data_IF_114779162110
#
_entry.id   IF_114779162110
#
_cell.length_a   1.000
_cell.length_b   1.000
_cell.length_c   1.000
_cell.angle_alpha   90.00
_cell.angle_beta   90.00
_cell.angle_gamma   90.00
#
_symmetry.space_group_name_H-M   'P 1'
#
loop_
_entity.id
_entity.type
_entity.pdbx_description
1 polymer ?
#
# COMPACT_ATOMS: atom_id res chain seq x y z
N UNK A 1 6.04 23.74 -38.80
CA UNK A 1 6.04 23.95 -36.98
C UNK A 1 7.18 24.14 -36.52
N UNK A 2 7.89 25.19 -36.81
CA UNK A 2 9.26 25.10 -36.39
C UNK A 2 9.74 24.63 -34.62
N UNK A 3 10.23 23.67 -34.75
CA UNK A 3 10.64 23.20 -33.26
C UNK A 3 11.56 24.28 -32.57
N UNK A 4 10.72 25.00 -31.06
CA UNK A 4 11.69 25.76 -30.29
C UNK A 4 13.38 24.72 -29.76
N UNK A 5 14.09 25.61 -30.05
CA UNK A 5 15.67 24.93 -30.58
C UNK A 5 15.79 25.30 -28.86
N UNK A 6 16.40 24.09 -27.92
CA UNK A 6 16.70 24.53 -26.97
C UNK A 6 18.35 24.54 -26.72
N UNK A 7 18.66 25.58 -26.09
CA UNK A 7 19.83 26.09 -25.94
C UNK A 7 20.80 25.55 -24.68
N UNK A 8 21.17 24.52 -24.39
CA UNK A 8 21.67 23.65 -23.65
C UNK A 8 22.03 22.36 -24.17
N UNK A 9 23.83 21.83 -23.53
CA UNK A 9 23.82 20.24 -24.29
C UNK A 9 23.52 19.04 -23.45
N UNK A 10 23.00 18.42 -23.92
CA UNK A 10 23.02 16.97 -23.05
C UNK A 10 24.22 16.30 -21.86
N UNK A 11 23.99 17.11 -21.29
CA UNK A 11 25.29 16.36 -20.34
C UNK A 11 25.48 14.97 -19.60
N UNK A 12 26.63 14.87 -20.18
CA UNK A 12 27.39 13.37 -19.97
C UNK A 12 27.71 13.17 -18.89
N UNK A 13 27.06 12.92 -17.45
CA UNK A 13 27.65 12.35 -16.34
C UNK A 13 28.31 11.10 -16.41
N UNK A 14 29.74 11.55 -16.13
CA UNK A 14 30.35 9.65 -16.02
C UNK A 14 30.34 9.35 -14.25
N UNK A 15 29.64 8.48 -14.02
CA UNK A 15 29.84 8.05 -12.66
C UNK A 15 29.69 6.11 -13.06
N UNK A 16 30.59 5.40 -13.04
CA UNK A 16 31.08 4.07 -13.21
C UNK A 16 30.03 3.69 -13.84
N UNK A 17 30.38 3.24 -15.20
CA UNK A 17 29.78 2.47 -16.49
C UNK A 17 28.45 2.24 -16.43
N UNK A 18 27.98 3.27 -16.10
CA UNK A 18 25.95 3.32 -16.61
C UNK A 18 25.93 4.73 -17.73
N UNK A 19 25.11 4.34 -18.38
CA UNK A 19 24.40 5.64 -19.08
C UNK A 19 23.56 6.18 -18.85
N UNK A 20 23.54 7.05 -18.78
CA UNK A 20 22.04 7.91 -18.04
C UNK A 20 21.96 8.91 -19.09
N UNK A 21 20.67 9.09 -19.09
CA UNK A 21 19.56 10.26 -20.04
C UNK A 21 18.68 10.57 -19.05
N UNK A 22 19.09 12.16 -18.77
CA UNK A 22 18.28 12.69 -17.92
C UNK A 22 17.75 13.67 -19.01
N UNK A 23 16.46 13.84 -18.89
CA UNK A 23 15.35 14.71 -19.75
C UNK A 23 14.81 15.64 -18.53
N UNK A 24 15.42 17.00 -18.61
CA UNK A 24 15.04 17.66 -17.88
C UNK A 24 14.28 19.08 -18.79
N UNK A 25 13.39 19.70 -18.33
CA UNK A 25 12.66 20.98 -19.54
C UNK A 25 12.73 20.63 -20.84
N UNK A 26 12.44 19.82 -21.36
CA UNK A 26 11.86 20.36 -22.65
C UNK A 26 11.02 18.89 -23.35
N UNK A 27 9.82 19.49 -24.17
CA UNK A 27 9.32 18.36 -25.17
C UNK A 27 10.13 17.37 -26.11
N UNK A 28 10.03 16.46 -26.22
CA UNK A 28 11.05 15.47 -26.50
C UNK A 28 11.12 15.83 -28.04
N UNK A 29 12.70 16.75 -28.41
CA UNK A 29 12.94 16.56 -29.72
C UNK A 29 13.37 15.72 -30.22
N UNK A 30 12.87 14.51 -30.80
CA UNK A 30 13.11 13.30 -31.71
C UNK A 30 14.71 13.10 -31.86
N UNK A 31 15.06 14.52 -32.54
CA UNK A 31 16.46 14.48 -33.40
C UNK A 31 17.39 14.14 -32.65
N UNK A 32 17.92 14.75 -31.26
CA UNK A 32 19.51 14.81 -30.68
C UNK A 32 19.30 13.49 -29.67
N UNK A 33 18.43 12.45 -29.91
CA UNK A 33 19.08 10.87 -29.27
C UNK A 33 20.08 10.26 -29.86
N UNK A 34 21.07 10.39 -29.24
CA UNK A 34 22.31 9.63 -29.79
C UNK A 34 21.84 7.90 -30.39
N UNK A 35 21.99 7.07 -31.52
CA UNK A 35 21.81 6.47 -32.48
C UNK A 35 22.99 5.05 -31.39
N UNK A 36 23.82 5.56 -30.54
CA UNK A 36 24.45 4.71 -30.05
C UNK A 36 24.36 4.10 -28.31
N UNK A 37 23.32 4.68 -27.54
CA UNK A 37 22.42 4.63 -26.30
C UNK A 37 21.52 3.59 -26.98
N UNK A 38 21.45 3.37 -27.66
CA UNK A 38 20.08 2.81 -28.21
C UNK A 38 19.79 1.28 -28.54
N UNK A 39 21.64 1.04 -28.86
CA UNK A 39 21.95 -0.31 -29.40
C UNK A 39 22.64 -1.30 -28.57
N UNK A 40 22.42 -1.12 -27.65
CA UNK A 40 22.87 -2.38 -26.47
C UNK A 40 22.40 -2.29 -25.12
N UNK A 41 21.38 -1.85 -25.31
CA UNK A 41 20.29 -2.19 -23.74
C UNK A 41 19.09 -3.12 -24.02
N UNK A 42 19.14 -4.14 -23.15
CA UNK A 42 17.59 -5.14 -22.73
C UNK A 42 16.82 -4.23 -22.45
N UNK A 43 15.98 -3.69 -23.53
CA UNK A 43 15.23 -2.47 -23.27
C UNK A 43 14.08 -2.34 -22.50
N UNK A 44 14.33 -1.97 -21.13
CA UNK A 44 12.71 -1.83 -20.58
C UNK A 44 12.77 -0.41 -20.01
N UNK A 45 11.89 0.43 -20.40
CA UNK A 45 11.85 1.74 -20.42
C UNK A 45 10.82 2.01 -19.47
N UNK A 46 11.17 2.37 -18.29
CA UNK A 46 10.33 2.93 -17.27
C UNK A 46 10.10 4.60 -17.29
N UNK A 47 8.78 4.46 -17.61
CA UNK A 47 8.56 6.22 -17.30
C UNK A 47 8.15 6.29 -15.97
N UNK A 48 8.58 7.50 -15.32
CA UNK A 48 7.96 8.22 -14.55
C UNK A 48 7.80 9.63 -14.42
N UNK A 49 6.04 9.60 -14.50
CA UNK A 49 5.25 10.79 -14.73
C UNK A 49 5.30 11.76 -13.38
N UNK A 50 5.48 12.66 -13.18
CA UNK A 50 5.83 14.10 -12.45
C UNK A 50 4.75 15.17 -12.84
N UNK A 51 3.86 15.65 -11.54
CA UNK A 51 3.55 17.00 -11.41
C UNK A 51 3.43 17.17 -10.22
N UNK A 52 3.65 18.95 -9.99
CA UNK A 52 3.14 19.79 -8.92
C UNK A 52 3.77 20.04 -7.40
N UNK A 53 4.91 18.61 -7.12
CA UNK A 53 5.15 18.84 -5.58
C UNK A 53 7.09 19.31 -5.36
N UNK A 54 7.47 19.25 -6.43
CA UNK A 54 9.21 19.60 -6.78
C UNK A 54 9.55 20.68 -7.52
N UNK A 55 9.48 22.12 -6.97
CA UNK A 55 10.10 22.91 -7.30
C UNK A 55 11.47 22.83 -7.13
N UNK A 56 12.19 23.11 -8.25
CA UNK A 56 14.05 23.42 -8.21
C UNK A 56 13.91 24.37 -7.35
N UNK A 57 14.15 24.77 -6.00
CA UNK A 57 14.59 25.94 -4.93
C UNK A 57 16.25 25.75 -5.25
N UNK A 58 16.68 26.78 -6.21
CA UNK A 58 18.20 27.08 -6.39
C UNK A 58 18.94 27.76 -4.80
N UNK A 59 18.08 27.15 -3.47
CA UNK A 59 18.72 28.09 -2.27
C UNK A 59 18.47 26.46 -1.25
N UNK A 60 20.15 26.37 -0.66
CA UNK A 60 20.54 25.54 -0.54
C UNK A 60 19.93 25.70 1.22
N UNK A 61 18.69 26.34 1.87
CA UNK A 61 18.70 26.93 3.22
C UNK A 61 17.09 27.00 3.66
N UNK A 62 16.38 26.00 3.21
CA UNK A 62 14.91 26.19 3.69
C UNK A 62 14.47 24.61 3.91
N UNK A 63 13.85 24.72 4.63
CA UNK A 63 13.66 23.50 5.87
C UNK A 63 13.45 21.91 5.74
N UNK A 64 13.89 20.93 6.13
CA UNK A 64 13.92 19.61 5.84
C UNK A 64 13.09 18.79 5.52
N UNK A 65 11.52 19.18 5.59
CA UNK A 65 10.27 18.39 5.31
C UNK A 65 10.16 19.00 3.45
N UNK A 66 10.73 19.92 3.01
CA UNK A 66 10.24 20.13 1.82
C UNK A 66 11.10 19.74 0.59
N UNK A 67 12.45 19.29 1.67
CA UNK A 67 13.45 18.24 0.22
C UNK A 67 12.27 16.99 0.23
N UNK A 68 12.08 15.93 0.72
CA UNK A 68 11.47 15.03 0.35
C UNK A 68 10.37 14.64 -0.64
N UNK A 69 9.81 15.63 -0.84
CA UNK A 69 8.77 15.57 -2.21
C UNK A 69 9.85 15.77 -3.61
N UNK A 70 10.71 16.42 -3.23
CA UNK A 70 11.85 16.99 -4.33
C UNK A 70 12.82 15.46 -4.90
N UNK A 71 12.61 14.60 -3.59
CA UNK A 71 13.66 13.71 -3.88
C UNK A 71 12.89 12.25 -4.18
N UNK A 72 11.55 12.27 -4.47
CA UNK A 72 11.29 10.73 -5.17
C UNK A 72 10.83 10.13 -6.13
N UNK A 73 11.29 11.14 -7.56
CA UNK A 73 11.17 10.66 -8.82
C UNK A 73 12.88 10.46 -9.00
N UNK A 74 13.50 11.36 -8.70
CA UNK A 74 14.96 10.93 -8.05
C UNK A 74 15.62 9.41 -7.72
N UNK A 75 14.98 9.52 -6.71
CA UNK A 75 14.99 8.26 -5.39
C UNK A 75 14.38 6.82 -6.51
N UNK A 76 13.20 7.23 -6.93
CA UNK A 76 12.66 6.13 -7.19
C UNK A 76 13.34 5.26 -8.75
N UNK A 77 14.23 6.24 -9.48
CA UNK A 77 14.77 6.40 -10.75
C UNK A 77 16.93 5.65 -10.16
N UNK A 78 16.55 6.21 -8.41
CA UNK A 78 18.07 5.70 -8.76
C UNK A 78 17.91 4.08 -8.02
N UNK A 79 16.65 3.65 -7.43
CA UNK A 79 16.83 2.23 -6.77
C UNK A 79 16.33 1.62 -8.23
N UNK A 80 15.83 2.33 -9.11
CA UNK A 80 15.75 1.04 -10.01
C UNK A 80 16.74 0.91 -11.34
N UNK A 81 18.03 2.04 -11.20
CA UNK A 81 19.25 1.60 -12.00
C UNK A 81 19.75 1.15 -11.10
N UNK A 82 19.95 0.45 -9.94
CA UNK A 82 20.66 -0.83 -8.93
C UNK A 82 19.92 -1.69 -8.55
N UNK A 83 18.96 -1.62 -9.11
CA UNK A 83 18.53 -3.17 -9.43
C UNK A 83 18.22 -3.71 -10.57
N UNK A 84 18.22 -3.61 -11.67
CA UNK A 84 18.64 -3.82 -13.48
C UNK A 84 19.22 -2.89 -14.03
N UNK A 85 19.74 -3.38 -15.13
CA UNK A 85 20.20 -2.53 -16.14
C UNK A 85 19.01 -2.19 -16.82
N UNK A 86 18.07 -0.75 -16.67
CA UNK A 86 17.22 -0.56 -17.63
C UNK A 86 17.47 0.63 -17.76
N UNK A 87 16.35 1.32 -18.82
CA UNK A 87 16.51 2.92 -19.58
C UNK A 87 15.32 3.58 -18.39
N UNK A 88 15.48 4.35 -17.74
CA UNK A 88 14.57 5.18 -16.93
C UNK A 88 14.74 6.49 -17.47
N UNK A 89 13.33 6.63 -18.06
CA UNK A 89 13.20 7.91 -18.26
C UNK A 89 12.07 8.72 -17.56
N UNK A 90 12.15 10.32 -16.91
CA UNK A 90 11.71 11.13 -15.85
C UNK A 90 10.61 11.76 -17.47
N UNK A 91 9.97 11.92 -16.18
CA UNK A 91 8.84 12.62 -17.89
C UNK A 91 8.53 14.08 -16.76
N UNK A 92 9.07 14.80 -16.90
CA UNK A 92 8.84 16.41 -16.00
C UNK A 92 7.64 16.89 -17.25
N UNK A 93 6.15 17.05 -16.43
CA UNK A 93 5.13 18.09 -16.98
C UNK A 93 4.83 19.32 -16.28
N UNK A 94 5.86 19.56 -14.95
CA UNK A 94 5.24 20.15 -14.06
C UNK A 94 4.84 22.11 -14.49
N UNK A 95 5.53 22.59 -15.89
CA UNK A 95 4.50 22.94 -15.92
C UNK A 95 3.20 23.05 -16.42
N UNK A 96 2.21 22.22 -16.81
CA UNK A 96 1.51 21.84 -17.33
C UNK A 96 0.00 21.22 -15.75
N UNK A 97 1.38 20.66 -14.90
CA UNK A 97 0.24 20.28 -13.49
C UNK A 97 0.25 21.54 -12.78
N UNK A 98 1.25 22.50 -12.45
CA UNK A 98 0.62 24.07 -11.98
C UNK A 98 -0.35 24.67 -12.22
N UNK A 99 -1.45 25.21 -13.19
CA UNK A 99 -2.27 25.36 -13.21
C UNK A 99 -3.04 24.65 -12.20
N UNK A 100 -4.62 25.50 -12.76
CA UNK A 100 -5.89 25.27 -11.67
C UNK A 100 -5.97 23.59 -11.62
N UNK A 101 -6.31 22.86 -10.72
CA UNK A 101 -6.69 21.42 -10.70
C UNK A 101 -7.24 21.33 -12.08
N UNK A 102 -8.68 21.97 -12.53
CA UNK A 102 -9.28 21.21 -13.47
C UNK A 102 -8.77 21.16 -15.36
N UNK A 103 -7.71 22.60 -15.01
CA UNK A 103 -7.04 22.56 -16.13
C UNK A 103 -5.58 21.38 -16.17
N UNK A 104 -4.89 20.88 -15.11
CA UNK A 104 -4.00 20.26 -14.52
C UNK A 104 -4.84 18.92 -15.32
N UNK A 105 -5.71 18.37 -14.77
CA UNK A 105 -6.36 16.96 -15.06
C UNK A 105 -6.70 17.40 -16.97
N UNK A 106 -6.75 18.68 -17.53
CA UNK A 106 -7.12 18.22 -18.80
C UNK A 106 -5.81 18.35 -19.56
N UNK A 107 -4.74 18.88 -18.93
CA UNK A 107 -3.17 18.59 -19.68
C UNK A 107 -3.17 16.66 -19.70
N UNK A 108 -3.46 16.38 -18.54
CA UNK A 108 -2.81 14.87 -18.52
C UNK A 108 -3.05 14.11 -19.77
N UNK A 109 -4.35 13.92 -20.28
CA UNK A 109 -4.50 13.76 -21.78
C UNK A 109 -3.49 14.19 -22.98
N UNK A 110 -2.79 15.65 -22.72
CA UNK A 110 -1.81 15.93 -23.95
C UNK A 110 -0.84 15.46 -23.47
N UNK A 111 -0.51 15.55 -21.89
CA UNK A 111 1.00 15.07 -21.59
C UNK A 111 0.92 12.98 -22.47
N UNK A 112 -0.49 12.61 -21.84
CA UNK A 112 -0.42 11.32 -22.48
C UNK A 112 -0.13 10.67 -23.89
N UNK A 113 -0.81 11.84 -24.62
CA UNK A 113 -0.32 11.94 -26.16
C UNK A 113 0.77 12.27 -26.26
N UNK A 114 1.59 12.82 -26.00
CA UNK A 114 3.30 13.09 -25.95
C UNK A 114 4.19 11.97 -25.84
N UNK A 115 4.03 10.97 -24.20
CA UNK A 115 4.20 10.08 -23.90
C UNK A 115 3.88 8.86 -24.89
N UNK A 116 2.78 8.56 -25.86
CA UNK A 116 2.27 7.18 -26.63
C UNK A 116 3.53 8.13 -27.57
N UNK A 117 3.20 9.33 -27.94
CA UNK A 117 3.84 9.53 -29.20
C UNK A 117 5.94 9.33 -29.13
N UNK A 118 6.19 9.80 -28.31
CA UNK A 118 7.32 9.17 -28.03
C UNK A 118 7.41 7.54 -28.46
N UNK A 119 6.98 6.97 -26.97
CA UNK A 119 7.48 4.97 -27.16
C UNK A 119 6.71 4.99 -28.88
N UNK A 120 5.79 5.04 -29.31
CA UNK A 120 5.55 4.73 -30.78
C UNK A 120 6.72 5.20 -31.52
N UNK A 121 7.43 6.68 -31.54
CA UNK A 121 8.98 6.66 -32.42
C UNK A 121 9.99 6.07 -31.86
N UNK A 122 10.22 5.48 -30.51
CA UNK A 122 11.24 4.60 -30.06
C UNK A 122 10.81 3.05 -31.02
N UNK A 123 9.31 2.71 -31.05
CA UNK A 123 9.12 1.46 -31.57
C UNK A 123 9.26 1.49 -33.14
N UNK A 124 8.78 2.57 -33.75
CA UNK A 124 8.92 2.49 -35.21
C UNK A 124 10.90 3.13 -35.53
N UNK A 125 11.16 3.68 -34.92
CA UNK A 125 12.79 4.10 -35.23
C UNK A 125 13.54 3.12 -35.11
N UNK A 126 13.23 2.30 -33.81
CA UNK A 126 14.77 1.77 -33.01
C UNK A 126 13.96 0.23 -32.57
N UNK A 127 13.05 -0.56 -32.87
CA UNK A 127 12.55 -1.53 -33.27
C UNK A 127 12.59 -1.86 -31.33
N UNK A 128 12.00 -0.90 -30.60
CA UNK A 128 11.27 -1.50 -29.02
C UNK A 128 10.21 -1.97 -29.23
N UNK A 129 9.98 -2.56 -28.53
CA UNK A 129 9.22 -3.62 -28.53
C UNK A 129 8.11 -3.12 -27.05
N UNK A 130 6.71 -2.72 -27.68
CA UNK A 130 6.08 -2.09 -26.35
C UNK A 130 5.39 -3.11 -25.15
N UNK A 131 5.82 -4.60 -25.38
CA UNK A 131 5.78 -5.19 -24.05
C UNK A 131 6.65 -5.30 -22.81
N UNK A 132 7.67 -4.42 -23.11
CA UNK A 132 9.07 -4.64 -21.99
C UNK A 132 8.99 -2.57 -21.88
N UNK A 133 7.97 -2.01 -22.19
CA UNK A 133 7.38 -0.67 -21.69
C UNK A 133 6.79 -0.89 -20.56
N UNK A 134 7.21 -0.37 -19.16
CA UNK A 134 6.56 -0.04 -17.96
C UNK A 134 6.60 1.00 -17.56
N UNK A 135 5.13 1.92 -18.14
CA UNK A 135 4.88 3.00 -17.17
C UNK A 135 4.68 3.29 -15.74
N UNK A 136 4.66 4.27 -14.99
CA UNK A 136 4.84 4.15 -13.39
C UNK A 136 4.11 5.98 -13.59
N UNK A 137 2.67 6.10 -13.02
CA UNK A 137 2.07 7.16 -12.57
C UNK A 137 1.84 7.45 -11.30
N UNK A 138 1.99 8.42 -10.58
CA UNK A 138 1.45 8.90 -9.67
C UNK A 138 0.59 10.24 -9.63
N UNK A 139 -0.74 9.50 -8.69
CA UNK A 139 -1.41 10.78 -8.72
C UNK A 139 -2.47 11.05 -10.11
N UNK A 140 -2.40 12.57 -10.62
CA UNK A 140 -2.94 12.91 -11.97
C UNK A 140 -2.45 12.05 -13.25
N UNK A 141 -1.03 12.05 -12.81
CA UNK A 141 -0.01 10.66 -13.66
C UNK A 141 -0.15 9.05 -14.34
N UNK A 142 -0.98 8.92 -13.00
CA UNK A 142 -1.36 7.98 -13.08
C UNK A 142 -2.68 7.76 -14.61
N UNK A 143 -3.14 8.40 -14.37
CA UNK A 143 -4.32 8.56 -15.46
C UNK A 143 -3.32 9.09 -16.87
N UNK A 144 -2.70 9.82 -16.95
CA UNK A 144 -1.87 10.14 -18.15
C UNK A 144 -1.39 9.40 -18.76
N UNK A 145 -0.64 7.95 -17.37
CA UNK A 145 -0.10 6.52 -17.81
C UNK A 145 -0.86 5.95 -18.37
N UNK A 146 -2.16 6.22 -18.40
CA UNK A 146 -3.39 5.15 -18.78
C UNK A 146 -3.72 6.03 -20.47
N UNK A 147 -3.85 7.39 -20.66
CA UNK A 147 -3.97 7.60 -21.79
C UNK A 147 -2.87 7.82 -23.10
N UNK A 148 -1.03 7.80 -22.00
CA UNK A 148 -0.82 7.22 -22.86
C UNK A 148 -0.69 5.40 -23.52
N UNK A 149 -1.25 4.41 -22.47
CA UNK A 149 -1.61 3.18 -22.71
C UNK A 149 -2.34 3.23 -23.62
N UNK A 150 -3.90 3.31 -23.68
CA UNK A 150 -4.79 3.47 -25.07
C UNK A 150 -4.23 4.09 -26.44
N UNK A 151 -2.66 4.65 -26.25
CA UNK A 151 -2.29 4.92 -27.77
C UNK A 151 -1.07 3.97 -28.27
N UNK A 152 -0.82 2.81 -27.25
CA UNK A 152 0.49 2.48 -27.67
C UNK A 152 0.05 0.82 -28.04
N UNK A 153 0.08 0.07 -28.43
CA UNK A 153 -0.56 -0.99 -28.71
C UNK A 153 0.66 -2.35 -28.15
N UNK A 154 -0.18 -2.95 -27.51
CA UNK A 154 0.85 -3.88 -26.21
C UNK A 154 1.77 -3.66 -25.88
N UNK A 155 1.27 -2.17 -25.14
CA UNK A 155 2.17 -1.90 -23.88
C UNK A 155 2.62 -3.04 -22.62
N UNK A 156 3.59 -3.12 -21.91
CA UNK A 156 3.42 -4.32 -21.06
C UNK A 156 3.24 -3.75 -19.64
N UNK A 157 3.62 -3.19 -19.46
CA UNK A 157 2.69 -2.77 -17.37
C UNK A 157 2.31 -1.08 -17.64
N UNK A 158 1.94 -0.75 -16.58
CA UNK A 158 0.85 0.36 -15.74
C UNK A 158 1.28 -0.15 -14.68
N UNK A 159 1.76 0.59 -14.07
CA UNK A 159 1.66 1.22 -12.50
C UNK A 159 1.05 2.33 -11.60
N UNK A 160 -0.15 2.77 -11.71
CA UNK A 160 -0.99 3.68 -10.89
C UNK A 160 -0.35 3.42 -9.74
N UNK A 161 -0.04 4.85 -9.06
CA UNK A 161 0.23 4.79 -8.06
C UNK A 161 -0.51 6.51 -7.15
N UNK A 162 -1.62 5.84 -6.55
CA UNK A 162 -2.63 6.26 -6.05
C UNK A 162 -3.38 7.37 -6.71
N UNK A 163 -3.72 6.90 -7.80
CA UNK A 163 -4.55 7.56 -9.04
C UNK A 163 -5.33 8.85 -8.00
N UNK A 164 -5.73 9.74 -8.98
CA UNK A 164 -6.73 10.78 -8.29
C UNK A 164 -8.17 10.96 -8.34
N UNK A 165 -8.69 11.09 -7.20
CA UNK A 165 -10.48 10.86 -7.12
C UNK A 165 -10.73 11.91 -8.10
N UNK A 166 -10.82 13.51 -8.29
CA UNK A 166 -11.68 14.44 -8.09
C UNK A 166 -11.41 14.64 -9.89
N UNK A 167 -12.35 14.22 -10.63
CA UNK A 167 -12.68 14.31 -12.20
C UNK A 167 -12.67 12.93 -12.99
N UNK A 168 -12.40 11.72 -11.82
CA UNK A 168 -11.67 10.36 -12.75
C UNK A 168 -12.61 9.76 -12.06
N UNK A 169 -13.03 9.23 -10.70
CA UNK A 169 -13.92 8.37 -10.51
C UNK A 169 -15.40 8.48 -10.83
N UNK A 170 -15.86 7.01 -10.74
CA UNK A 170 -17.20 7.19 -11.52
C UNK A 170 -16.99 7.32 -13.06
N UNK A 171 -15.81 7.31 -13.52
CA UNK A 171 -16.14 8.35 -14.92
C UNK A 171 -15.47 7.25 -15.62
N UNK A 172 -16.02 6.82 -17.00
CA UNK A 172 -15.65 6.14 -18.28
C UNK A 172 -14.49 5.87 -18.35
N UNK A 173 -14.25 4.82 -18.77
CA UNK A 173 -12.94 4.17 -18.82
C UNK A 173 -11.79 5.10 -19.56
N UNK A 174 -12.66 5.88 -20.78
CA UNK A 174 -11.86 6.60 -21.92
C UNK A 174 -11.57 8.04 -20.81
N UNK A 175 -11.49 7.98 -19.75
CA UNK A 175 -11.82 9.32 -19.24
C UNK A 175 -10.26 8.99 -18.02
N UNK A 176 -10.07 7.95 -17.80
CA UNK A 176 -9.82 7.37 -16.55
C UNK A 176 -8.65 5.85 -17.22
N UNK A 177 -7.15 5.99 -15.91
CA UNK A 177 -7.02 4.56 -15.83
C UNK A 177 -7.59 3.17 -16.11
N UNK A 178 -7.37 2.31 -16.61
CA UNK A 178 -8.17 1.40 -17.06
C UNK A 178 -7.06 -0.01 -17.21
N UNK A 179 -7.65 -1.25 -17.08
CA UNK A 179 -7.11 -1.91 -16.56
C UNK A 179 -6.46 -2.68 -18.67
N UNK A 180 -7.62 -1.95 -19.76
CA UNK A 180 -7.34 -2.07 -20.68
C UNK A 180 -5.90 -1.36 -20.99
N UNK A 181 -5.52 -0.41 -20.95
CA UNK A 181 -4.71 0.24 -21.08
C UNK A 181 -3.02 -0.48 -20.97
N UNK A 182 -2.82 -1.29 -20.45
CA UNK A 182 -1.70 -2.27 -20.70
C UNK A 182 -2.04 -3.64 -20.44
N UNK A 183 -1.40 -4.62 -20.81
CA UNK A 183 -1.11 -5.73 -20.60
C UNK A 183 -1.38 -6.42 -18.57
N UNK A 184 -0.68 -5.38 -18.44
CA UNK A 184 -0.73 -5.88 -16.79
C UNK A 184 -1.11 -4.30 -16.30
N UNK A 185 -1.63 -3.83 -15.57
CA UNK A 185 -2.15 -2.55 -14.57
C UNK A 185 -2.31 -3.20 -13.19
N UNK A 186 -1.23 -2.35 -12.88
CA UNK A 186 -1.14 -2.62 -11.02
C UNK A 186 -1.72 -1.41 -10.12
N UNK A 187 -2.29 -1.40 -9.53
CA UNK A 187 -3.09 0.20 -8.63
C UNK A 187 -1.88 0.20 -7.16
N UNK A 188 -1.98 1.45 -6.76
CA UNK A 188 -1.69 1.02 -5.15
C UNK A 188 -2.72 1.97 -4.37
N UNK A 189 -3.38 2.07 -3.58
CA UNK A 189 -4.37 2.95 -3.18
C UNK A 189 -4.20 3.32 -2.30
N UNK A 190 -3.55 4.72 -1.29
CA UNK A 190 -3.43 4.76 -0.28
C UNK A 190 -4.04 5.95 0.59
N UNK A 191 -4.78 6.86 -0.31
CA UNK A 191 -5.67 7.79 0.04
C UNK A 191 -7.13 7.94 -0.53
N UNK A 192 -7.30 6.80 -0.27
CA UNK A 192 -9.11 6.74 -1.06
C UNK A 192 -10.20 6.98 0.21
N UNK A 193 -9.65 8.07 1.04
CA UNK A 193 -10.73 9.03 1.86
C UNK A 193 -11.80 9.38 0.73
N UNK A 194 -12.56 10.00 1.08
CA UNK A 194 -13.61 11.39 -0.26
C UNK A 194 -12.78 12.44 0.04
N UNK A 195 -12.68 12.88 -1.07
CA UNK A 195 -12.35 14.60 -1.21
C UNK A 195 -12.93 15.36 -0.11
N UNK A 196 -14.35 14.76 0.33
CA UNK A 196 -14.49 16.05 1.39
C UNK A 196 -13.88 15.55 3.09
N UNK A 197 -12.83 14.55 2.93
CA UNK A 197 -12.44 14.21 4.08
C UNK A 197 -11.32 14.20 3.62
N UNK A 198 -10.62 14.92 2.81
CA UNK A 198 -9.40 15.42 2.28
C UNK A 198 -8.51 14.40 1.79
N UNK A 199 -9.11 13.53 0.92
CA UNK A 199 -8.09 12.39 0.34
C UNK A 199 -8.42 12.98 -1.14
N UNK A 200 -7.32 12.37 -1.77
CA UNK A 200 -6.72 12.87 -3.14
C UNK A 200 -6.87 11.38 -4.14
N UNK A 201 -6.96 10.29 -3.23
CA UNK A 201 -6.64 8.82 -4.19
C UNK A 201 -7.82 8.51 -4.26
N UNK A 202 -8.49 7.61 -5.82
CA UNK A 202 -9.91 6.56 -6.22
C UNK A 202 -9.48 5.67 -4.71
N UNK A 203 -10.64 5.26 -4.65
CA UNK A 203 -11.02 4.15 -3.71
C UNK A 203 -11.71 2.98 -4.66
N UNK A 204 -11.99 3.38 -5.82
CA UNK A 204 -12.56 2.44 -7.21
C UNK A 204 -11.52 1.67 -7.71
N UNK A 205 -11.41 0.45 -7.75
CA UNK A 205 -10.42 -0.10 -8.28
C UNK A 205 -10.40 0.11 -10.03
N UNK A 206 -9.30 0.59 -10.18
CA UNK A 206 -8.86 1.16 -12.00
C UNK A 206 -7.62 0.23 -12.53
N UNK A 207 -7.14 -0.85 -11.79
CA UNK A 207 -6.08 -2.01 -12.27
C UNK A 207 -6.65 -3.22 -12.48
N UNK A 208 -5.66 -4.09 -12.63
CA UNK A 208 -6.12 -5.88 -13.00
C UNK A 208 -6.02 -6.41 -11.78
N UNK A 209 -4.83 -5.60 -10.97
CA UNK A 209 -4.71 -5.99 -9.40
C UNK A 209 -4.38 -4.42 -8.82
N UNK A 210 -5.54 -4.61 -7.38
CA UNK A 210 -5.66 -3.12 -6.81
C UNK A 210 -4.85 -4.15 -5.40
N UNK A 211 -4.17 -2.98 -4.53
CA UNK A 211 -3.73 -3.15 -3.81
C UNK A 211 -4.17 -2.02 -2.34
N UNK A 212 -4.51 -2.34 -1.22
CA UNK A 212 -5.18 -1.21 -0.26
C UNK A 212 -4.06 -1.66 0.73
N UNK A 213 -3.15 -0.95 0.85
CA UNK A 213 -2.49 -0.61 2.19
C UNK A 213 -3.39 -0.31 3.40
N UNK A 214 -3.70 -0.82 4.19
CA UNK A 214 -4.00 -0.03 5.44
C UNK A 214 -5.32 0.62 5.19
N UNK A 215 -6.40 -0.34 4.20
CA UNK A 215 -7.39 -0.34 4.26
C UNK A 215 -7.38 0.56 2.80
N UNK A 216 -6.01 1.17 2.60
CA UNK A 216 -6.20 2.06 1.72
C UNK A 216 -6.75 3.73 1.71
N UNK A 217 -7.00 4.31 3.04
CA UNK A 217 -7.47 5.26 3.38
C UNK A 217 -6.12 6.19 3.92
N UNK A 218 -5.76 5.30 5.24
CA UNK A 218 -4.94 6.13 6.23
C UNK A 218 -3.68 5.01 6.50
N UNK A 219 -2.20 5.89 6.10
CA UNK A 219 -0.92 5.37 6.30
C UNK A 219 -0.30 6.10 7.61
N UNK A 220 -0.28 4.78 8.44
CA UNK A 220 0.86 4.97 9.93
C UNK A 220 2.25 5.68 9.25
N UNK A 221 1.54 6.73 10.49
CA UNK A 221 2.68 8.06 10.61
C UNK A 221 1.99 9.50 9.66
N UNK A 222 0.95 9.22 9.16
CA UNK A 222 0.48 10.68 8.26
C UNK A 222 -1.01 11.12 9.50
N UNK A 223 -1.16 11.18 10.22
CA UNK A 223 -2.10 11.54 11.68
C UNK A 223 -1.48 12.65 11.48
N UNK A 224 -2.43 13.83 11.61
CA UNK A 224 -2.02 15.07 11.69
C UNK A 224 -2.15 15.57 12.88
N UNK A 225 -2.72 14.84 13.98
CA UNK A 225 -2.32 15.11 15.75
C UNK A 225 -0.78 14.81 15.71
N UNK A 226 -0.25 13.73 14.94
CA UNK A 226 1.06 13.15 15.37
C UNK A 226 2.07 14.28 14.66
N UNK A 227 2.03 15.24 13.94
CA UNK A 227 2.59 16.05 13.34
C UNK A 227 2.16 17.85 13.25
N UNK A 228 2.43 18.30 14.88
CA UNK A 228 2.13 19.65 14.44
C UNK A 228 2.93 20.91 14.05
N UNK A 229 1.97 21.44 13.09
CA UNK A 229 2.51 22.34 12.03
C UNK A 229 3.56 23.75 12.51
N UNK A 230 4.46 23.32 11.94
CA UNK A 230 5.51 24.32 12.31
C UNK A 230 4.79 25.51 12.13
N UNK A 231 5.18 26.78 13.18
CA UNK A 231 4.49 28.38 13.07
C UNK A 231 5.19 28.51 11.97
N UNK A 232 5.50 28.41 10.75
CA UNK A 232 6.76 29.20 9.96
C UNK A 232 5.69 29.10 8.85
N UNK A 233 5.16 27.88 9.07
CA UNK A 233 3.48 27.53 7.47
C UNK A 233 2.22 28.46 7.71
N UNK A 234 2.43 29.73 8.67
CA UNK A 234 1.14 30.36 9.14
C UNK A 234 1.57 31.65 8.22
N UNK A 235 2.99 31.74 8.00
CA UNK A 235 3.57 32.85 7.63
C UNK A 235 3.21 33.02 6.28
N UNK A 236 3.69 31.87 5.29
CA UNK A 236 3.61 31.78 3.78
C UNK A 236 2.12 31.78 3.41
N UNK A 237 1.01 31.97 3.85
CA UNK A 237 -0.33 31.74 3.81
C UNK A 237 -0.98 30.43 3.13
N UNK A 238 -2.21 30.42 3.67
CA UNK A 238 -3.02 29.76 4.26
C UNK A 238 -2.94 28.42 2.63
N UNK A 239 -2.65 29.02 1.73
CA UNK A 239 -2.95 28.17 0.98
C UNK A 239 -2.07 27.41 0.33
N UNK A 240 -0.47 27.34 1.13
CA UNK A 240 0.47 26.98 0.22
C UNK A 240 0.59 25.61 1.71
N UNK A 241 0.38 26.19 2.54
CA UNK A 241 0.34 24.79 4.15
C UNK A 241 -0.63 23.77 3.80
N UNK A 242 -1.84 24.43 3.18
CA UNK A 242 -3.02 23.43 2.62
C UNK A 242 -2.57 22.37 1.74
N UNK A 243 -1.39 22.70 1.15
CA UNK A 243 -1.46 21.56 0.11
C UNK A 243 0.49 20.72 0.40
N UNK A 244 0.69 21.17 1.76
CA UNK A 244 2.25 19.93 2.04
C UNK A 244 1.52 19.22 3.26
N UNK A 245 0.55 19.77 4.25
CA UNK A 245 0.15 18.56 4.71
C UNK A 245 -0.62 17.21 4.80
N UNK A 246 -1.51 17.42 3.28
CA UNK A 246 -2.72 16.58 2.76
C UNK A 246 -2.09 15.78 2.23
N UNK A 247 -0.97 15.38 1.51
CA UNK A 247 -0.46 14.88 1.16
C UNK A 247 0.12 13.62 1.33
N UNK A 248 0.34 13.44 2.56
CA UNK A 248 1.10 12.58 3.18
C UNK A 248 0.81 10.93 2.70
N UNK A 249 -0.79 10.79 2.83
CA UNK A 249 -1.30 9.67 2.46
C UNK A 249 -1.51 8.83 0.98
N UNK A 250 -1.67 10.85 0.42
CA UNK A 250 -1.22 10.46 -1.14
C UNK A 250 0.12 9.84 -1.87
N UNK A 251 1.25 10.61 -1.09
CA UNK A 251 2.28 10.10 -1.41
C UNK A 251 3.64 8.65 -1.19
N UNK A 252 2.62 8.49 -0.01
CA UNK A 252 2.82 7.06 0.61
C UNK A 252 2.83 6.00 -0.84
N UNK A 253 2.16 5.69 -1.56
CA UNK A 253 2.05 5.16 -2.75
C UNK A 253 3.62 5.28 -3.22
N UNK A 254 4.36 6.19 -3.77
CA UNK A 254 5.74 6.43 -4.03
C UNK A 254 6.62 5.66 -2.88
N UNK A 255 6.35 6.15 -2.04
CA UNK A 255 7.33 5.69 -0.99
C UNK A 255 7.32 4.24 -0.90
N UNK A 256 6.09 3.01 -0.80
CA UNK A 256 5.74 1.53 -0.86
C UNK A 256 6.46 0.99 -2.08
N UNK A 257 6.17 1.98 -3.35
CA UNK A 257 6.51 0.95 -4.66
C UNK A 257 8.31 1.49 -4.68
N UNK A 258 9.10 2.12 -4.14
CA UNK A 258 10.25 2.70 -4.01
C UNK A 258 11.23 1.46 -3.26
N UNK A 259 10.34 1.18 -1.90
CA UNK A 259 10.57 0.28 -1.09
C UNK A 259 10.48 -1.08 -1.62
N UNK A 260 9.66 -1.45 -2.21
CA UNK A 260 9.59 -2.74 -3.31
C UNK A 260 10.29 -2.74 -4.37
N UNK A 261 11.49 -2.38 -4.67
CA UNK A 261 12.12 -2.26 -5.69
C UNK A 261 13.60 -3.29 -5.15
N UNK A 262 14.06 -2.95 -3.99
CA UNK A 262 15.54 -3.60 -3.75
C UNK A 262 15.08 -4.13 -2.21
N UNK A 263 13.93 -5.00 -1.82
CA UNK A 263 13.63 -5.28 -1.01
C UNK A 263 14.10 -6.51 -0.79
N UNK A 264 14.49 -7.52 0.56
CA UNK A 264 14.72 -8.58 0.62
C UNK A 264 13.35 -9.09 0.95
N UNK A 265 12.56 -8.02 1.94
CA UNK A 265 11.10 -8.72 2.24
C UNK A 265 10.01 -8.20 1.50
N UNK A 266 9.23 -9.07 0.46
CA UNK A 266 8.40 -8.74 -0.15
C UNK A 266 7.12 -8.47 0.23
N UNK A 267 6.29 -7.38 -0.29
CA UNK A 267 4.93 -7.11 0.13
C UNK A 267 4.52 -8.26 -0.34
N UNK A 268 3.60 -8.88 0.33
CA UNK A 268 2.65 -9.74 -0.21
C UNK A 268 1.52 -9.11 0.57
N UNK A 269 0.74 -9.66 -0.25
CA UNK A 269 -1.24 -8.95 -0.25
C UNK A 269 -2.02 -10.05 -0.32
N UNK A 270 -3.07 -10.23 0.50
CA UNK A 270 -3.66 -11.26 0.82
C UNK A 270 -5.34 -10.71 0.01
N UNK A 271 -6.05 -11.51 -1.27
CA UNK A 271 -7.23 -11.52 -1.55
C UNK A 271 -8.40 -11.33 -0.63
N UNK A 272 -8.74 -9.85 -1.03
CA UNK A 272 -10.18 -10.33 0.18
C UNK A 272 -11.31 -9.75 -0.14
N UNK A 273 -12.35 -10.06 0.26
CA UNK A 273 -14.20 -9.44 0.11
C UNK A 273 -13.69 -7.53 0.60
N UNK A 274 -13.32 -7.59 1.67
CA UNK A 274 -13.35 -6.43 2.43
C UNK A 274 -11.92 -6.50 3.42
N UNK A 275 -11.50 -5.22 3.96
CA UNK A 275 -10.71 -4.88 5.31
C UNK A 275 -11.05 -5.77 6.60
N UNK A 276 -12.32 -5.57 6.71
CA UNK A 276 -13.07 -6.51 7.72
C UNK A 276 -12.78 -7.62 7.91
N UNK A 277 -13.06 -8.43 7.00
CA UNK A 277 -12.48 -9.87 6.65
C UNK A 277 -11.23 -10.06 6.95
N UNK A 278 -10.48 -9.37 6.41
CA UNK A 278 -9.11 -9.30 6.17
C UNK A 278 -8.83 -9.16 8.09
N UNK A 279 -8.84 -8.39 8.36
CA UNK A 279 -9.15 -7.93 10.00
C UNK A 279 -9.62 -8.91 11.18
N UNK A 280 -10.40 -9.69 10.76
CA UNK A 280 -10.74 -10.94 11.48
C UNK A 280 -10.13 -12.20 10.67
N UNK A 281 -8.93 -12.18 9.69
CA UNK A 281 -8.62 -13.44 10.06
C UNK A 281 -9.01 -14.32 8.76
N UNK A 282 -9.82 -13.89 7.72
CA UNK A 282 -10.72 -14.98 6.64
C UNK A 282 -9.62 -14.75 5.94
N UNK A 283 -9.23 -13.75 5.19
CA UNK A 283 -7.73 -14.16 4.36
C UNK A 283 -6.66 -13.75 4.74
N UNK A 284 -6.45 -15.27 5.26
CA UNK A 284 -4.67 -15.52 5.91
C UNK A 284 -3.85 -16.85 5.19
N UNK A 285 -4.37 -17.16 4.15
CA UNK A 285 -3.79 -17.92 3.14
C UNK A 285 -3.15 -17.90 1.66
N UNK A 286 -2.47 -18.50 1.86
CA UNK A 286 -1.74 -18.28 0.36
C UNK A 286 -1.38 -19.32 -0.28
N UNK A 287 -2.81 -20.46 -0.82
CA UNK A 287 -2.67 -21.36 -1.66
C UNK A 287 -1.91 -21.50 -2.57
N UNK A 288 -0.98 -22.24 -2.82
CA UNK A 288 0.38 -22.87 -3.90
C UNK A 288 -1.08 -22.60 -5.25
N UNK A 289 -0.24 -22.02 -6.08
CA UNK A 289 -1.70 -21.97 -7.76
C UNK A 289 -2.84 -20.92 -7.66
N UNK A 290 -3.09 -20.46 -6.30
CA UNK A 290 -3.89 -19.94 -6.34
C UNK A 290 -4.24 -18.22 -6.73
N UNK A 291 -5.04 -17.71 -6.96
CA UNK A 291 -4.93 -15.79 -7.81
C UNK A 291 -5.10 -15.54 -5.96
N UNK A 292 -5.07 -15.68 -4.74
CA UNK A 292 -5.65 -15.41 -3.65
C UNK A 292 -4.27 -14.24 -2.46
N UNK A 293 -3.44 -14.55 -3.49
CA UNK A 293 -2.16 -12.93 -2.57
C UNK A 293 -1.32 -12.83 -4.16
N UNK A 294 -1.14 -11.68 -4.24
CA UNK A 294 -0.13 -11.13 -5.25
C UNK A 294 0.80 -10.14 -4.21
N UNK A 295 1.87 -10.10 -5.14
CA UNK A 295 3.60 -8.97 -4.51
C UNK A 295 2.90 -7.66 -5.46
N UNK A 296 2.99 -6.56 -4.52
CA UNK A 296 2.40 -5.61 -4.12
C UNK A 296 3.93 -4.70 -4.78
N UNK A 297 3.76 -4.08 -5.79
CA UNK A 297 5.43 -3.18 -6.16
C UNK A 297 5.53 -3.48 -7.53
N UNK A 298 7.21 -3.56 -7.82
CA UNK A 298 8.04 -3.86 -8.85
C UNK A 298 7.41 -5.29 -9.10
N UNK A 299 7.84 -6.11 -8.40
CA UNK A 299 7.52 -7.66 -8.56
C UNK A 299 5.80 -7.96 -8.57
N UNK A 300 5.00 -7.24 -8.98
CA UNK A 300 3.76 -7.30 -8.96
C UNK A 300 3.38 -8.32 -10.32
N UNK A 301 4.28 -8.42 -11.17
CA UNK A 301 4.05 -9.25 -12.64
C UNK A 301 4.10 -10.50 -12.18
N UNK A 302 5.18 -10.83 -11.42
CA UNK A 302 4.93 -13.04 -10.66
C UNK A 302 4.48 -12.91 -10.00
N UNK A 303 3.19 -11.91 -9.89
CA UNK A 303 2.12 -12.65 -9.15
C UNK A 303 1.28 -13.66 -10.31
N UNK A 304 0.68 -14.73 -9.49
CA UNK A 304 0.01 -15.94 -10.03
C UNK A 304 -1.44 -15.33 -10.43
N UNK A 305 -1.67 -14.40 -9.65
CA UNK A 305 -2.89 -13.46 -10.55
C UNK A 305 -3.11 -13.20 -11.89
N UNK A 306 -1.80 -12.68 -12.35
CA UNK A 306 -2.31 -12.48 -13.70
C UNK A 306 -2.29 -13.43 -14.65
N UNK A 307 -1.78 -14.74 -13.97
CA UNK A 307 -2.09 -16.11 -14.81
C UNK A 307 -3.10 -16.72 -14.91
N UNK A 308 -4.35 -16.23 -14.43
CA UNK A 308 -5.72 -16.86 -14.75
C UNK A 308 -6.73 -16.10 -14.62
N UNK A 309 -6.66 -14.93 -14.72
CA UNK A 309 -8.08 -13.55 -14.93
C UNK A 309 -7.94 -12.80 -15.68
N UNK A 310 -7.01 -13.12 -16.95
CA UNK A 310 -6.81 -11.97 -17.82
C UNK A 310 -7.69 -12.69 -19.09
N UNK A 311 -9.11 -13.53 -19.01
CA UNK A 311 -10.12 -13.49 -19.75
C UNK A 311 -11.08 -11.98 -19.67
N UNK A 312 -11.07 -11.38 -20.70
CA UNK A 312 -11.85 -10.07 -20.92
C UNK A 312 -13.50 -10.33 -20.61
N UNK A 313 -13.72 -9.41 -19.29
CA UNK A 313 -14.75 -9.61 -19.03
C UNK A 313 -15.17 -10.23 -17.15
N UNK A 314 -14.37 -10.46 -16.95
CA UNK A 314 -14.55 -10.75 -15.07
C UNK A 314 -14.32 -9.22 -14.51
N UNK A 315 -15.11 -8.49 -14.19
CA UNK A 315 -15.33 -7.06 -13.46
C UNK A 315 -15.19 -7.89 -12.02
N UNK A 316 -14.31 -8.81 -11.73
CA UNK A 316 -13.19 -9.50 -10.40
C UNK A 316 -12.40 -8.26 -9.93
N UNK A 317 -11.89 -7.38 -10.23
CA UNK A 317 -11.04 -6.24 -9.64
C UNK A 317 -10.25 -7.22 -8.19
N UNK A 318 -9.18 -7.26 -8.04
CA UNK A 318 -8.91 -8.53 -7.69
C UNK A 318 -8.18 -7.27 -6.09
N UNK A 319 -8.91 -7.28 -5.00
CA UNK A 319 -8.74 -6.19 -3.84
C UNK A 319 -7.84 -6.94 -3.18
N UNK A 320 -6.73 -6.66 -2.95
CA UNK A 320 -5.51 -7.58 -2.01
C UNK A 320 -5.51 -6.36 -1.00
N UNK A 321 -5.32 -6.63 0.28
CA UNK A 321 -5.71 -6.37 1.42
C UNK A 321 -4.85 -6.92 2.22
N UNK A 322 -3.29 -6.24 2.90
CA UNK A 322 -2.39 -6.51 3.94
C UNK A 322 -1.42 -6.14 3.66
N UNK A 323 -0.42 -5.67 4.39
CA UNK A 323 1.46 -5.07 4.25
C UNK A 323 1.90 -5.95 5.16
N UNK A 324 3.16 -6.54 4.93
CA UNK A 324 4.10 -6.58 6.07
C UNK A 324 5.42 -6.05 4.86
N UNK A 325 5.78 -5.31 5.63
CA UNK A 325 7.14 -4.88 5.12
C UNK A 325 8.39 -4.95 6.00
N UNK A 326 8.31 -5.88 6.92
CA UNK A 326 8.70 -5.65 8.31
C UNK A 326 7.80 -6.57 9.10
N UNK A 327 6.82 -6.37 9.05
CA UNK A 327 5.45 -6.91 10.31
C UNK A 327 4.84 -8.38 10.18
N UNK A 328 5.51 -9.13 10.47
CA UNK A 328 4.51 -10.80 10.09
C UNK A 328 3.09 -10.28 10.93
N UNK A 329 2.22 -10.87 10.14
CA UNK A 329 0.71 -10.55 10.84
C UNK A 329 0.54 -12.13 11.34
N UNK A 330 0.00 -11.74 12.47
CA UNK A 330 -0.61 -12.98 13.61
C UNK A 330 -2.29 -13.25 13.53
N UNK A 331 -2.66 -14.49 12.97
CA UNK A 331 -4.21 -14.46 13.69
C UNK A 331 -3.98 -14.64 15.11
N UNK A 332 -4.95 -13.64 15.60
CA UNK A 332 -5.14 -14.25 17.20
C UNK A 332 -6.53 -14.86 17.17
N UNK A 333 -6.96 -15.71 17.62
CA UNK A 333 -8.52 -16.33 17.50
C UNK A 333 -8.64 -16.84 19.42
N UNK A 334 -9.59 -16.29 20.06
CA UNK A 334 -10.09 -16.47 21.16
C UNK A 334 -11.49 -17.00 21.11
N UNK A 335 -10.83 -18.27 22.04
CA UNK A 335 -12.13 -19.37 21.90
C UNK A 335 -13.21 -18.64 23.29
N UNK A 336 -14.33 -18.57 23.21
CA UNK A 336 -15.26 -17.72 24.32
C UNK A 336 -15.78 -18.82 24.97
N UNK A 337 -15.92 -19.08 26.47
CA UNK A 337 -16.66 -20.08 27.00
C UNK A 337 -18.08 -19.47 27.60
N UNK A 338 -19.26 -20.11 27.72
CA UNK A 338 -20.39 -19.64 28.49
C UNK A 338 -20.78 -20.31 29.47
N UNK A 339 -20.23 -20.31 30.98
CA UNK A 339 -20.98 -20.60 31.73
C UNK A 339 -21.80 -19.92 32.17
N UNK A 340 -23.09 -20.58 32.82
CA UNK A 340 -24.10 -20.30 33.29
C UNK A 340 -24.52 -18.85 33.62
N UNK A 341 -23.53 -18.24 34.61
CA UNK A 341 -23.50 -16.78 34.79
C UNK A 341 -22.86 -15.85 34.15
N UNK A 342 -22.23 -16.42 32.67
CA UNK A 342 -22.36 -15.32 31.62
C UNK A 342 -23.29 -14.64 30.66
N UNK A 343 -22.86 -13.08 31.24
CA UNK A 343 -23.84 -12.62 29.50
C UNK A 343 -23.34 -13.61 28.61
N UNK A 344 -24.68 -12.67 27.84
CA UNK A 344 -24.80 -13.09 26.31
C UNK A 344 -23.78 -12.74 25.55
N UNK A 345 -23.47 -11.75 25.46
CA UNK A 345 -22.50 -10.70 24.80
C UNK A 345 -21.98 -9.78 25.99
N UNK A 346 -20.61 -9.13 25.85
CA UNK A 346 -19.85 -7.95 26.49
C UNK A 346 -19.20 -7.83 25.48
N UNK A 347 -18.39 -6.47 25.56
CA UNK A 347 -17.96 -5.42 24.94
C UNK A 347 -16.56 -4.65 25.84
N UNK A 348 -15.32 -4.43 25.46
CA UNK A 348 -14.52 -3.97 26.13
C UNK A 348 -13.13 -4.35 24.83
N UNK A 349 -12.08 -3.50 25.34
CA UNK A 349 -10.83 -3.44 24.75
C UNK A 349 -9.90 -4.57 25.30
N UNK A 350 -9.13 -5.35 24.84
CA UNK A 350 -8.25 -6.92 24.33
C UNK A 350 -6.76 -6.15 24.29
N UNK A 351 -5.90 -6.58 24.89
CA UNK A 351 -4.22 -6.63 24.75
C UNK A 351 -3.76 -7.70 25.09
N UNK A 352 -2.83 -8.17 24.51
CA UNK A 352 -1.66 -9.68 24.29
C UNK A 352 -0.85 -9.33 24.60
N UNK A 353 0.03 -10.41 25.47
CA UNK A 353 1.92 -10.07 25.54
C UNK A 353 1.78 -11.58 25.21
N UNK A 354 2.46 -12.02 24.05
CA UNK A 354 3.12 -13.19 23.37
C UNK A 354 4.38 -13.59 24.29
N UNK A 355 4.81 -14.81 25.02
CA UNK A 355 5.73 -15.04 25.25
C UNK A 355 6.27 -16.85 24.14
N UNK A 356 7.75 -16.48 23.77
CA UNK A 356 7.96 -17.37 23.43
C UNK A 356 9.77 -17.79 23.50
N UNK A 357 10.03 -18.77 23.01
CA UNK A 357 11.67 -19.07 23.12
C UNK A 357 12.68 -17.40 22.65
N UNK A 358 12.34 -17.16 21.84
CA UNK A 358 13.27 -16.10 21.07
C UNK A 358 12.98 -14.90 21.69
N UNK A 359 11.72 -14.43 22.16
CA UNK A 359 11.41 -13.00 23.04
C UNK A 359 10.22 -13.17 23.52
N UNK A 360 9.94 -11.67 23.63
CA UNK A 360 8.69 -11.51 24.35
C UNK A 360 8.19 -9.68 23.99
N UNK A 361 6.69 -10.42 23.74
CA UNK A 361 6.24 -9.21 22.79
C UNK A 361 5.00 -8.34 24.01
N UNK A 362 5.25 -7.52 23.99
CA UNK A 362 4.32 -6.87 25.31
C UNK A 362 3.13 -6.05 24.52
N UNK A 363 2.00 -6.17 25.50
CA UNK A 363 0.79 -4.87 25.24
C UNK A 363 0.61 -4.79 23.58
N UNK A 364 0.40 -5.74 22.77
CA UNK A 364 0.32 -6.00 21.54
C UNK A 364 -1.61 -5.54 21.87
N UNK A 365 -1.81 -4.67 20.95
CA UNK A 365 -3.63 -3.76 20.88
C UNK A 365 -4.53 -4.93 20.13
N UNK A 366 -5.13 -5.28 20.40
CA UNK A 366 -6.05 -6.39 20.09
C UNK A 366 -7.18 -5.17 19.70
N UNK A 367 -7.22 -4.12 20.04
CA UNK A 367 -8.33 -3.60 19.39
C UNK A 367 -8.26 -2.01 19.67
N UNK A 368 -7.38 -1.81 18.34
CA UNK A 368 -6.98 -0.47 18.07
C UNK A 368 -7.73 0.93 17.47
N UNK A 369 -9.07 0.07 16.87
CA UNK A 369 -10.09 0.83 16.46
C UNK A 369 -11.37 1.04 17.91
N UNK A 370 -10.93 0.89 18.60
CA UNK A 370 -11.71 1.03 19.77
C UNK A 370 -12.34 -0.20 20.42
N UNK A 371 -13.60 -0.43 20.99
CA UNK A 371 -13.97 -1.75 21.98
C UNK A 371 -14.31 -2.54 20.80
N UNK A 372 -14.41 -3.72 21.09
CA UNK A 372 -14.86 -5.06 20.38
C UNK A 372 -16.26 -6.06 21.15
N UNK A 373 -17.08 -6.26 20.08
CA UNK A 373 -18.27 -7.33 20.74
C UNK A 373 -18.13 -8.19 21.05
N UNK A 374 -17.86 -9.07 21.80
CA UNK A 374 -17.65 -10.83 21.84
C UNK A 374 -19.06 -11.46 22.50
N UNK A 375 -19.57 -12.32 21.90
CA UNK A 375 -20.49 -13.73 22.59
C UNK A 375 -19.85 -14.47 22.98
N UNK A 376 -20.23 -14.76 24.22
CA UNK A 376 -19.73 -15.99 24.99
C UNK A 376 -20.38 -17.39 24.54
N UNK A 377 -19.60 -18.12 24.34
CA UNK A 377 -19.09 -19.39 23.41
C UNK A 377 -19.08 -19.33 21.91
N UNK A 378 -18.72 -18.29 21.42
CA UNK A 378 -18.17 -17.85 20.26
C UNK A 378 -16.61 -17.81 20.12
N UNK A 379 -16.13 -18.30 19.01
CA UNK A 379 -15.01 -18.06 19.14
C UNK A 379 -14.65 -16.15 18.21
N UNK A 380 -13.74 -15.72 18.32
CA UNK A 380 -13.09 -14.47 17.60
C UNK A 380 -11.91 -14.59 17.15
N UNK A 381 -11.94 -14.07 16.19
CA UNK A 381 -10.09 -14.10 15.66
C UNK A 381 -10.19 -12.54 15.29
N UNK A 382 -8.87 -12.44 15.44
CA UNK A 382 -8.47 -10.35 14.95
C UNK A 382 -7.14 -10.78 14.38
N UNK A 383 -6.73 -10.15 13.63
CA UNK A 383 -5.07 -10.24 12.97
C UNK A 383 -4.41 -8.63 13.42
N UNK A 384 -3.44 -9.04 13.50
CA UNK A 384 -2.06 -8.48 14.33
C UNK A 384 -1.21 -8.07 13.90
N UNK A 385 -0.06 -7.21 13.69
CA UNK A 385 0.80 -6.83 12.96
C UNK A 385 2.40 -6.79 14.10
N UNK A 386 3.08 -6.94 13.88
CA UNK A 386 4.59 -7.25 14.84
C UNK A 386 5.56 -7.13 14.23
N UNK A 387 6.90 -6.32 13.92
CA UNK A 387 7.74 -6.34 13.35
C UNK A 387 9.20 -7.73 13.41
N UNK A 388 8.90 -8.06 14.27
CA UNK A 388 9.61 -9.32 15.26
C UNK A 388 9.03 -10.81 14.80
N UNK A 389 9.76 -11.65 14.54
CA UNK A 389 9.15 -13.15 14.64
C UNK A 389 8.98 -13.34 15.48
N UNK A 390 7.97 -13.85 15.97
CA UNK A 390 7.38 -14.02 17.80
C UNK A 390 8.27 -15.50 17.92
N UNK A 391 8.53 -16.74 16.66
CA UNK A 391 8.40 -17.90 17.02
C UNK A 391 7.51 -18.86 17.68
N UNK A 392 7.63 -19.51 18.17
CA UNK A 392 6.97 -20.79 19.21
C UNK A 392 6.51 -20.40 20.43
N UNK A 393 4.93 -20.03 20.13
CA UNK A 393 4.68 -19.55 21.67
C UNK A 393 4.81 -20.43 22.97
N UNK A 394 4.86 -20.08 24.23
CA UNK A 394 4.93 -20.82 25.58
C UNK A 394 3.93 -20.26 26.42
N UNK A 395 3.98 -19.35 26.50
CA UNK A 395 2.68 -18.03 27.19
C UNK A 395 2.11 -16.90 27.15
N UNK A 396 1.16 -16.95 27.07
CA UNK A 396 0.15 -15.65 26.68
C UNK A 396 -0.49 -15.26 27.85
N UNK A 397 0.24 -13.77 27.84
CA UNK A 397 -0.74 -12.91 29.02
C UNK A 397 -2.05 -12.36 28.07
N UNK A 398 -3.13 -12.36 28.35
CA UNK A 398 -4.20 -11.75 28.16
C UNK A 398 -4.73 -11.02 28.84
N UNK A 399 -5.16 -9.54 28.45
CA UNK A 399 -5.62 -8.25 29.03
C UNK A 399 -7.30 -8.25 28.94
N UNK A 400 -8.07 -7.68 29.84
CA UNK A 400 -9.19 -7.49 29.54
C UNK A 400 -9.82 -6.47 30.07
N UNK A 401 -10.85 -5.31 29.18
CA UNK A 401 -11.04 -4.30 29.88
C UNK A 401 -12.92 -4.07 29.18
N UNK A 402 -13.25 -4.13 30.39
CA UNK A 402 -15.12 -3.61 30.20
C UNK A 402 -15.03 -2.55 29.57
N UNK A 403 -15.91 -2.28 28.67
CA UNK A 403 -16.14 -0.93 28.12
C UNK A 403 -17.83 -0.16 28.27
N UNK A 404 -18.12 0.57 28.72
CA UNK A 404 -19.14 1.20 29.48
C UNK A 404 -19.69 2.22 28.23
N UNK A 405 -20.64 1.61 27.39
CA UNK A 405 -21.01 3.16 26.31
C UNK A 405 -22.29 3.38 27.13
N UNK A 406 -22.45 4.51 27.07
CA UNK A 406 -23.41 5.68 27.96
C UNK A 406 -24.89 5.69 26.78
N UNK A 407 -24.31 5.57 25.35
CA UNK A 407 -24.76 5.47 24.27
C UNK A 407 -25.41 4.21 23.60
N UNK A 408 -25.22 3.59 24.12
CA UNK A 408 -25.50 1.79 23.86
C UNK A 408 -26.65 1.24 25.54
N UNK A 409 -27.16 1.69 25.88
CA UNK A 409 -28.10 0.80 26.94
C UNK A 409 -27.72 -0.13 27.79
N UNK A 410 -27.47 -0.91 27.04
CA UNK A 410 -27.17 -2.78 27.14
C UNK A 410 -26.31 -3.03 27.60
N UNK A 411 -25.13 -1.81 27.57
CA UNK A 411 -23.83 -2.12 27.87
C UNK A 411 -23.21 -1.78 29.42
N UNK A 412 -24.52 -0.96 29.89
CA UNK A 412 -24.41 -0.03 30.97
C UNK A 412 -24.23 -1.17 32.21
N UNK A 413 -22.86 -1.01 33.02
CA UNK A 413 -23.25 -2.31 34.10
C UNK A 413 -22.94 -1.46 35.54
N UNK A 414 -24.01 -1.04 36.21
CA UNK A 414 -24.33 -0.60 37.52
C UNK A 414 -23.88 -1.18 38.74
N UNK A 415 -24.83 -2.55 38.63
CA UNK A 415 -24.95 -3.46 40.28
C UNK A 415 -25.12 -4.70 40.18
N UNK A 416 -25.98 -4.48 38.64
CA UNK A 416 -26.15 -6.46 37.88
C UNK A 416 -26.00 -7.12 37.20
N UNK A 417 -24.87 -6.31 36.63
CA UNK A 417 -24.26 -7.48 35.28
C UNK A 417 -22.84 -7.69 35.46
N UNK A 418 -22.48 -8.70 34.87
CA UNK A 418 -21.41 -9.74 34.40
C UNK A 418 -19.90 -8.85 33.95
N UNK A 419 -19.68 -8.39 34.05
CA UNK A 419 -18.73 -7.84 32.97
C UNK A 419 -17.17 -8.71 33.03
N UNK A 420 -17.34 -9.56 33.43
CA UNK A 420 -16.07 -10.82 33.27
C UNK A 420 -16.45 -11.24 31.84
N UNK A 421 -15.08 -11.45 30.77
CA UNK A 421 -14.71 -12.30 30.00
C UNK A 421 -14.21 -13.97 30.72
N UNK A 422 -15.18 -14.59 29.94
CA UNK A 422 -14.50 -16.40 30.23
C UNK A 422 -14.03 -16.63 28.70
N UNK A 423 -12.76 -16.72 28.89
CA UNK A 423 -12.12 -17.66 27.88
C UNK A 423 -11.67 -18.93 28.07
N UNK A 424 -11.70 -20.08 27.38
CA UNK A 424 -11.50 -21.42 27.32
C UNK A 424 -9.83 -21.54 26.67
N UNK A 425 -9.79 -20.74 25.51
CA UNK A 425 -8.22 -20.82 25.01
C UNK A 425 -8.06 -19.64 24.11
N UNK A 426 -6.78 -19.79 23.65
CA UNK A 426 -6.32 -18.80 22.98
C UNK A 426 -5.53 -19.46 22.03
N UNK A 427 -5.71 -19.12 20.38
CA UNK A 427 -4.34 -20.22 19.11
C UNK A 427 -4.15 -18.53 18.86
N UNK A 428 -3.16 -18.83 18.17
CA UNK A 428 -2.06 -17.76 17.30
C UNK A 428 -1.62 -18.47 16.69
N UNK A 429 -2.12 -17.79 15.03
CA UNK A 429 -1.36 -18.71 13.89
C UNK A 429 -0.66 -17.50 13.34
N UNK A 430 0.47 -17.61 12.62
CA UNK A 430 1.54 -16.99 11.71
C UNK A 430 0.33 -17.12 10.22
N UNK A 431 0.60 -15.37 9.78
CA UNK A 431 0.32 -15.76 8.25
C UNK A 431 1.26 -16.40 7.26
N UNK A 432 0.72 -16.83 6.40
CA UNK A 432 1.84 -17.22 5.34
C UNK A 432 1.79 -16.38 4.20
N UNK A 433 3.04 -16.26 3.76
CA UNK A 433 3.90 -15.36 2.90
C UNK A 433 4.32 -16.07 2.12
N UNK A 434 4.20 -17.12 1.93
CA UNK A 434 5.20 -18.58 0.41
C UNK A 434 4.29 -17.98 -0.54
N UNK A 435 4.90 -17.29 -1.20
CA UNK A 435 4.52 -17.62 -2.96
C UNK A 435 5.31 -18.58 -3.61
N UNK A 436 6.22 -19.58 -2.71
CA UNK A 436 6.91 -20.18 -3.12
C UNK A 436 7.32 -21.20 -2.70
N UNK A 437 7.34 -22.60 -2.08
CA UNK A 437 7.47 -23.95 -1.83
C UNK A 437 8.41 -23.79 -1.22
N UNK A 438 8.63 -23.42 0.19
CA UNK A 438 8.99 -23.31 1.26
C UNK A 438 8.00 -24.60 2.15
N UNK A 439 7.95 -25.25 2.80
CA UNK A 439 7.55 -26.20 3.72
C UNK A 439 7.29 -24.97 4.89
N UNK A 440 6.63 -24.15 4.90
CA UNK A 440 6.10 -23.59 6.01
C UNK A 440 5.72 -24.83 7.13
N UNK A 441 5.91 -24.66 8.11
CA UNK A 441 5.84 -24.96 9.66
C UNK A 441 4.59 -24.25 9.85
N UNK A 442 3.62 -24.31 9.72
CA UNK A 442 2.12 -23.93 10.03
C UNK A 442 2.39 -23.11 11.26
N UNK A 443 2.97 -22.37 12.07
CA UNK A 443 3.28 -22.33 13.11
C UNK A 443 2.25 -21.81 14.05
N UNK A 444 1.27 -22.52 14.22
CA UNK A 444 0.01 -22.67 15.06
C UNK A 444 0.30 -23.59 16.42
N UNK A 445 0.03 -22.11 17.64
CA UNK A 445 0.20 -22.14 19.01
C UNK A 445 -1.28 -22.13 19.12
N UNK A 446 -1.32 -23.56 19.72
CA UNK A 446 -3.19 -23.31 20.95
C UNK A 446 -2.16 -23.34 22.51
N UNK A 447 -2.91 -22.11 22.88
CA UNK A 447 -2.43 -22.28 24.66
C UNK A 447 -3.79 -22.20 25.36
N UNK A 448 -3.77 -22.54 26.43
CA UNK A 448 -5.07 -23.67 27.34
C UNK A 448 -4.28 -22.66 28.66
N UNK A 449 -5.69 -22.40 29.57
CA UNK A 449 -5.62 -22.15 31.34
C UNK A 449 -4.66 -23.03 31.51
N UNK A 450 -3.95 -22.51 33.03
CA UNK A 450 -2.78 -23.18 33.79
C UNK A 450 -4.03 -24.26 34.65
N UNK A 451 -3.61 -25.43 34.70
CA UNK A 451 -4.17 -26.18 35.94
C UNK A 451 -5.84 -27.00 34.75
N UNK A 452 -6.00 -28.18 34.83
CA UNK A 452 -7.18 -28.76 34.26
C UNK A 452 -8.38 -27.81 34.44
N UNK A 453 -8.59 -26.31 34.45
CA UNK A 453 -9.73 -25.21 34.46
C UNK A 453 -10.35 -25.30 32.89
N UNK A 454 -11.57 -25.29 32.59
CA UNK A 454 -12.18 -25.44 31.66
C UNK A 454 -12.25 -23.70 30.84
N UNK A 455 -11.81 -23.07 31.31
CA UNK A 455 -12.01 -21.27 31.39
C UNK A 455 -11.24 -20.59 32.35
N UNK A 456 -10.86 -19.78 31.57
CA UNK A 456 -10.18 -18.44 32.63
C UNK A 456 -11.46 -17.61 32.82
N UNK A 457 -11.49 -17.14 34.45
CA UNK A 457 -12.61 -15.89 34.60
C UNK A 457 -11.98 -14.52 34.75
N UNK A 458 -12.29 -13.84 33.81
CA UNK A 458 -10.88 -12.69 33.57
C UNK A 458 -12.20 -11.24 34.15
N UNK A 459 -12.06 -11.30 35.35
CA UNK A 459 -12.52 -9.94 35.92
C UNK A 459 -11.91 -8.40 34.67
N UNK A 460 -12.77 -7.43 34.80
CA UNK A 460 -12.65 -6.16 34.25
C UNK A 460 -11.28 -5.76 34.81
N UNK A 461 -10.33 -5.13 33.81
CA UNK A 461 -9.00 -4.72 34.03
C UNK A 461 -8.20 -5.59 34.63
N UNK A 462 -8.14 -6.89 34.51
CA UNK A 462 -7.27 -7.95 35.23
C UNK A 462 -6.63 -8.66 33.63
N UNK A 463 -5.56 -9.61 33.93
CA UNK A 463 -4.97 -10.26 32.96
C UNK A 463 -4.66 -11.85 33.58
N UNK A 464 -5.21 -12.75 32.35
CA UNK A 464 -5.18 -14.09 32.48
C UNK A 464 -4.36 -14.74 31.87
N UNK A 465 -3.28 -15.73 32.53
CA UNK A 465 -2.26 -16.08 31.57
C UNK A 465 -3.39 -17.87 30.85
N UNK A 466 -2.31 -17.61 29.67
CA UNK A 466 -2.48 -18.81 29.39
C UNK A 466 -1.14 -20.18 29.08
N UNK A 467 -1.07 -21.27 28.65
CA UNK A 467 0.50 -21.65 28.58
C UNK A 467 0.14 -23.06 27.57
N UNK A 468 1.29 -23.67 26.47
CA UNK A 468 0.86 -24.38 25.66
C UNK A 468 0.88 -25.69 26.48
N UNK A 469 0.78 -26.21 27.16
CA UNK A 469 0.15 -27.32 28.12
C UNK A 469 -0.93 -27.41 28.48
N UNK A 470 -1.88 -27.48 27.33
CA UNK A 470 -3.28 -28.12 27.27
C UNK A 470 -3.12 -28.93 27.96
N UNK A 471 -4.28 -29.64 28.74
CA UNK A 471 -4.26 -30.62 29.39
C UNK A 471 -5.14 -31.86 28.34
N UNK A 472 -4.79 -32.54 28.03
CA UNK A 472 -5.13 -34.08 26.99
C UNK A 472 -6.99 -34.63 27.57
#
# INVERSE_FOLDING_TARGET
MDCIVCPQEMRREKHADWNVVVIEECIVCPQEMRRELLKYADWNVVVVEYGMYCLSSGDATRAPEIEECIVCPQEMRRELLKHADWNVVVVDWAGGSLPLYTQATANTRLVGLEVAYFINYLQSTFGLDPANVHLIGHSLGAHTAGYAGERIVGLGRITGLDPAEPFFQGMPTITRLDPSDAKLVDVIHTDGKSIFLLGYGMSQPCGHIDFYPNNGKEQPGCDLAETPLPLTLIRDGLEEASRVLVACNHIRAIKLFIDSINTNCPYVAHRCDSYQHFLQGRCFTCKENSSTCALMGLQAHQSNVVSTDLTPGSNESSISLGFSRVGRHYRVTIDLAKPPRAESWVQGYMKVSLHSEDGVVRNLDLTPNGYVKLQHGQSRSLVVTHPSDVGRLRKVEFYWEYDMDVLQPRSLCFFWCNDHLYVSAIEVAEMDISTRGKRDTDMKSKLCTPGNREYADIASRSTAVFVDKCAS
#
